data_IF_821469519911
#
_entry.id   IF_821469519911
#
_cell.length_a   1.000
_cell.length_b   1.000
_cell.length_c   1.000
_cell.angle_alpha   90.00
_cell.angle_beta   90.00
_cell.angle_gamma   90.00
#
_symmetry.space_group_name_H-M   'P 1'
#
loop_
_entity.id
_entity.type
_entity.pdbx_description
1 polymer ?
#
# COMPACT_ATOMS: atom_id res chain seq x y z
N UNK A 1 7.64 28.91 17.79
CA UNK A 1 8.20 28.05 16.79
C UNK A 1 7.35 26.92 15.94
N UNK A 2 6.58 26.19 16.03
CA UNK A 2 5.05 25.50 15.63
C UNK A 2 4.80 25.86 14.18
N UNK A 3 4.29 27.85 14.40
CA UNK A 3 3.79 27.97 13.69
C UNK A 3 4.99 28.78 12.40
N UNK A 4 5.94 28.76 12.36
CA UNK A 4 6.59 29.30 11.37
C UNK A 4 6.87 28.12 10.52
N UNK A 5 6.92 26.92 10.90
CA UNK A 5 7.21 25.67 10.27
C UNK A 5 6.02 24.78 9.94
N UNK A 6 5.10 24.92 9.98
CA UNK A 6 3.78 24.32 9.66
C UNK A 6 3.77 23.20 8.24
N UNK A 7 4.40 23.66 7.21
CA UNK A 7 4.50 23.09 5.90
C UNK A 7 5.37 21.74 6.27
N UNK A 8 6.68 21.76 7.50
CA UNK A 8 7.36 21.16 8.06
C UNK A 8 6.54 19.93 8.87
N UNK A 9 5.35 20.21 9.24
CA UNK A 9 4.33 18.66 10.41
C UNK A 9 3.81 18.37 9.19
N UNK A 10 3.43 16.77 9.51
CA UNK A 10 2.43 16.59 8.80
C UNK A 10 1.20 16.64 9.24
N UNK A 11 1.02 17.48 9.54
CA UNK A 11 -0.60 17.82 10.24
C UNK A 11 -1.51 18.29 8.67
N UNK A 12 -1.52 17.73 7.77
CA UNK A 12 -1.65 18.37 6.54
C UNK A 12 -3.06 18.81 6.00
N UNK A 13 -2.72 19.81 5.12
CA UNK A 13 -3.77 20.07 4.04
C UNK A 13 -2.44 19.83 2.76
N UNK A 14 -1.56 19.89 3.08
CA UNK A 14 -0.42 19.21 1.85
C UNK A 14 -0.78 18.13 1.24
N UNK A 15 -0.92 17.13 -0.09
CA UNK A 15 -0.68 15.68 -0.14
C UNK A 15 0.44 15.40 -0.09
N UNK A 16 0.69 14.39 0.58
CA UNK A 16 2.76 13.49 1.05
C UNK A 16 2.83 13.44 -0.58
N UNK A 17 1.86 12.47 -1.97
CA UNK A 17 1.93 12.71 -3.00
C UNK A 17 2.85 13.30 -3.71
N UNK A 18 3.22 15.15 -3.36
CA UNK A 18 3.11 15.57 -4.40
C UNK A 18 4.76 16.14 -3.98
N UNK A 19 5.34 15.37 -3.26
CA UNK A 19 7.30 15.36 -3.11
C UNK A 19 7.72 14.24 -4.40
N UNK A 20 8.48 15.03 -5.32
CA UNK A 20 9.56 14.63 -6.65
C UNK A 20 10.70 14.14 -6.39
N UNK A 21 11.17 13.38 -7.59
CA UNK A 21 12.28 13.47 -7.13
C UNK A 21 12.78 12.02 -6.20
N UNK A 22 11.86 11.12 -5.71
CA UNK A 22 12.09 9.74 -4.95
C UNK A 22 11.39 8.37 -6.43
N UNK A 23 11.45 8.71 -6.88
CA UNK A 23 10.89 7.41 -8.22
C UNK A 23 12.45 6.49 -7.92
N UNK A 24 11.81 5.31 -7.72
CA UNK A 24 12.50 4.10 -7.56
C UNK A 24 12.85 3.18 -8.82
N UNK A 25 14.11 2.94 -9.48
CA UNK A 25 13.69 1.41 -10.49
C UNK A 25 14.33 0.19 -9.52
N UNK A 26 13.54 -0.32 -9.55
CA UNK A 26 13.50 -1.97 -8.72
C UNK A 26 13.55 -2.98 -9.53
N UNK A 27 14.72 -3.90 -9.65
CA UNK A 27 15.39 -5.22 -10.53
C UNK A 27 14.74 -6.30 -10.03
N UNK A 28 14.42 -7.22 -10.35
CA UNK A 28 14.25 -8.63 -9.71
C UNK A 28 15.91 -9.74 -9.95
N UNK A 29 16.37 -9.98 -9.22
CA UNK A 29 17.48 -10.71 -9.22
C UNK A 29 17.03 -12.20 -10.18
N UNK A 30 15.78 -12.20 -10.46
CA UNK A 30 15.20 -13.50 -11.52
C UNK A 30 15.00 -13.09 -12.87
N UNK A 31 15.17 -13.83 -13.53
CA UNK A 31 14.23 -13.69 -15.00
C UNK A 31 13.16 -14.90 -15.01
N UNK A 32 12.20 -14.55 -16.01
CA UNK A 32 10.84 -15.02 -16.44
C UNK A 32 10.90 -16.42 -16.89
N UNK A 33 10.35 -17.05 -17.15
CA UNK A 33 9.38 -17.65 -15.65
C UNK A 33 9.35 -16.98 -14.13
N UNK A 34 8.91 -16.72 -13.58
CA UNK A 34 8.91 -16.34 -12.14
C UNK A 34 8.57 -17.55 -11.32
N UNK A 35 9.04 -17.38 -10.41
CA UNK A 35 8.93 -18.85 -9.48
C UNK A 35 7.45 -18.35 -8.84
N UNK A 36 6.73 -19.50 -8.53
CA UNK A 36 5.67 -19.77 -8.31
C UNK A 36 5.26 -18.97 -7.03
N UNK A 37 6.35 -18.40 -6.27
CA UNK A 37 6.34 -18.01 -4.78
C UNK A 37 6.05 -16.56 -5.33
N UNK A 38 6.27 -15.94 -6.10
CA UNK A 38 5.80 -14.71 -6.33
C UNK A 38 4.32 -14.49 -7.07
N UNK A 39 3.73 -15.76 -6.98
CA UNK A 39 2.43 -15.57 -7.63
C UNK A 39 1.59 -16.43 -6.51
N UNK A 40 1.37 -15.53 -5.17
CA UNK A 40 0.84 -15.85 -4.13
C UNK A 40 -1.25 -15.58 -4.07
N UNK A 41 -1.86 -16.38 -3.62
CA UNK A 41 -3.34 -16.19 -3.65
C UNK A 41 -3.49 -15.04 -2.20
N UNK A 42 -4.25 -14.37 -2.04
CA UNK A 42 -4.88 -14.17 -0.68
C UNK A 42 -5.09 -14.89 0.47
N UNK A 43 -4.46 -14.56 1.30
CA UNK A 43 -5.10 -15.29 2.42
C UNK A 43 -6.62 -15.55 2.91
N UNK A 44 -7.21 -16.57 3.25
CA UNK A 44 -8.77 -16.52 3.47
C UNK A 44 -8.97 -15.96 4.91
N UNK A 45 -9.31 -14.28 4.74
CA UNK A 45 -9.89 -13.91 6.00
C UNK A 45 -11.03 -13.36 6.42
N UNK A 46 -11.04 -13.01 7.75
CA UNK A 46 -12.41 -13.09 8.56
C UNK A 46 -13.30 -11.76 8.07
N UNK A 47 -14.67 -11.63 8.29
CA UNK A 47 -15.31 -10.41 7.60
C UNK A 47 -14.87 -9.22 8.42
N UNK A 48 -14.42 -9.05 9.69
CA UNK A 48 -13.96 -8.44 10.14
C UNK A 48 -12.25 -7.97 9.64
N UNK A 49 -11.72 -8.51 9.30
CA UNK A 49 -10.80 -8.73 9.05
C UNK A 49 -10.25 -7.76 7.39
N UNK A 50 -11.54 -8.12 6.59
CA UNK A 50 -12.01 -7.71 5.81
C UNK A 50 -12.21 -6.30 5.36
N UNK A 51 -12.92 -5.97 6.31
CA UNK A 51 -13.55 -4.54 6.39
C UNK A 51 -12.46 -3.50 6.88
N UNK A 52 -11.63 -4.00 7.44
CA UNK A 52 -10.26 -3.32 7.77
C UNK A 52 -9.43 -3.40 6.72
N UNK A 53 -9.37 -4.43 5.82
CA UNK A 53 -8.52 -4.08 5.28
C UNK A 53 -8.71 -3.07 3.88
N UNK A 54 -10.35 -3.20 3.92
CA UNK A 54 -10.79 -2.61 2.72
C UNK A 54 -10.68 -0.65 3.01
N UNK A 55 -10.82 -0.68 4.56
CA UNK A 55 -10.86 0.91 5.32
C UNK A 55 -9.34 1.45 4.94
N UNK A 56 -8.17 0.60 5.09
CA UNK A 56 -7.30 1.19 4.57
C UNK A 56 -6.91 1.30 3.46
N UNK A 57 -7.53 -0.03 2.11
CA UNK A 57 -7.40 0.49 1.16
C UNK A 57 -8.12 2.08 0.17
N UNK A 58 -9.32 1.98 1.07
CA UNK A 58 -9.88 3.50 0.52
C UNK A 58 -9.05 4.89 0.98
N UNK A 59 -8.80 4.59 1.80
CA UNK A 59 -7.55 5.65 2.47
C UNK A 59 -6.22 5.90 1.65
N UNK A 60 -5.58 4.83 1.20
CA UNK A 60 -4.72 4.69 0.28
C UNK A 60 -4.53 4.99 -1.12
N UNK A 61 -5.61 5.04 -1.58
CA UNK A 61 -6.62 5.14 -2.90
C UNK A 61 -6.86 6.79 -2.64
N UNK A 62 -7.36 6.73 -1.95
CA UNK A 62 -7.70 8.72 -1.84
C UNK A 62 -6.37 9.26 -1.34
N UNK A 63 -5.29 8.93 -0.73
CA UNK A 63 -3.93 9.70 -0.71
C UNK A 63 -3.36 9.77 -1.98
N UNK A 64 -3.51 8.78 -2.76
CA UNK A 64 -3.00 8.26 -4.09
C UNK A 64 -1.66 7.40 -3.71
N UNK A 65 -1.22 6.81 -2.87
CA UNK A 65 -0.20 6.00 -2.83
C UNK A 65 -0.19 5.07 -3.21
N UNK A 66 -1.20 4.10 -3.53
CA UNK A 66 -2.02 2.67 -4.33
C UNK A 66 -3.21 3.36 -5.51
N UNK A 67 -3.12 2.33 -6.19
CA UNK A 67 -3.97 2.85 -7.26
C UNK A 67 -4.71 0.69 -7.99
N UNK A 68 -5.77 1.23 -8.54
CA UNK A 68 -6.36 -0.13 -8.96
C UNK A 68 -5.65 -0.09 -10.38
N UNK A 69 -5.28 -1.88 -10.59
CA UNK A 69 -4.79 -2.62 -11.74
C UNK A 69 -6.02 -2.14 -12.65
N UNK A 70 -5.99 -1.79 -13.88
CA UNK A 70 -6.81 -1.92 -14.87
C UNK A 70 -6.99 -3.42 -15.68
N UNK A 71 -8.30 -3.58 -16.31
CA UNK A 71 -8.47 -4.70 -16.84
C UNK A 71 -7.87 -5.11 -17.74
N UNK A 72 -7.13 -5.23 -18.49
CA UNK A 72 -5.95 -5.26 -19.52
C UNK A 72 -4.66 -5.41 -19.14
N UNK A 73 -4.53 -4.49 -17.58
CA UNK A 73 -2.60 -4.64 -17.41
C UNK A 73 -2.25 -5.98 -16.86
N UNK A 74 -1.33 -6.90 -16.96
CA UNK A 74 -0.76 -7.81 -16.55
C UNK A 74 0.07 -7.59 -15.20
N UNK A 75 -0.66 -8.87 -14.08
CA UNK A 75 -0.19 -8.38 -12.74
C UNK A 75 0.90 -9.88 -12.54
N UNK A 76 2.67 -9.71 -12.96
CA UNK A 76 3.22 -10.70 -12.76
C UNK A 76 3.28 -10.77 -11.51
N UNK A 77 2.90 -10.43 -10.66
CA UNK A 77 3.51 -10.29 -8.88
C UNK A 77 2.22 -10.47 -8.04
N UNK A 78 2.47 -10.99 -7.53
CA UNK A 78 1.15 -11.02 -5.95
C UNK A 78 1.50 -11.35 -4.43
N UNK A 79 1.67 -10.65 -3.85
CA UNK A 79 1.93 -10.84 -2.71
C UNK A 79 0.28 -11.05 -1.51
N UNK A 80 -0.13 -11.65 -0.73
CA UNK A 80 -0.93 -11.99 0.42
C UNK A 80 -0.70 -10.79 0.97
N UNK A 81 -1.93 -9.94 1.50
CA UNK A 81 -1.93 -8.24 2.49
C UNK A 81 -2.44 -9.62 3.34
N UNK A 82 -1.71 -8.83 4.80
CA UNK A 82 -2.02 -9.25 6.65
C UNK A 82 -2.76 -8.01 6.64
N UNK A 83 -3.27 -8.53 7.90
CA UNK A 83 -3.80 -7.31 9.36
C UNK A 83 -3.14 -8.14 10.39
N UNK A 84 -2.24 -7.29 11.25
CA UNK A 84 -2.07 -7.77 12.67
C UNK A 84 -2.85 -6.56 13.63
N UNK A 85 -3.27 -7.63 14.35
CA UNK A 85 -4.02 -6.42 15.58
C UNK A 85 -2.84 -6.37 17.10
N UNK A 86 -3.08 -4.88 17.53
CA UNK A 86 -2.52 -4.37 18.72
C UNK A 86 -3.13 -3.56 19.26
N UNK A 87 -3.61 -3.66 20.65
CA UNK A 87 -4.34 -2.74 21.62
C UNK A 87 -5.15 -2.50 20.81
N UNK A 88 -6.35 -3.15 20.57
CA UNK A 88 -7.63 -2.93 19.27
C UNK A 88 -7.26 -2.39 18.00
N UNK A 89 -6.21 -2.01 17.29
CA UNK A 89 -5.88 -1.75 16.31
C UNK A 89 -4.86 -2.45 15.58
N UNK A 90 -5.67 -2.10 14.22
CA UNK A 90 -5.69 -3.01 13.12
C UNK A 90 -4.23 -2.16 12.59
N UNK A 91 -3.66 -2.59 11.63
CA UNK A 91 -2.44 -2.26 10.63
C UNK A 91 -2.61 -3.19 9.50
N UNK A 92 -2.21 -2.52 8.05
CA UNK A 92 -2.01 -3.35 7.25
C UNK A 92 -0.59 -3.48 7.42
N UNK A 93 -0.19 -4.99 6.75
CA UNK A 93 1.00 -5.68 6.01
C UNK A 93 1.49 -6.44 5.19
#
# INVERSE_FOLDING_TARGET
MLRKNRPALTIGEEPLHKIRGHDIELYLDVEKPYPPMLRRPPYPESLETRQEIEKYINELLYMNFIRKIGHNEIVEVTTPVLITWHDGKSRLC
#
